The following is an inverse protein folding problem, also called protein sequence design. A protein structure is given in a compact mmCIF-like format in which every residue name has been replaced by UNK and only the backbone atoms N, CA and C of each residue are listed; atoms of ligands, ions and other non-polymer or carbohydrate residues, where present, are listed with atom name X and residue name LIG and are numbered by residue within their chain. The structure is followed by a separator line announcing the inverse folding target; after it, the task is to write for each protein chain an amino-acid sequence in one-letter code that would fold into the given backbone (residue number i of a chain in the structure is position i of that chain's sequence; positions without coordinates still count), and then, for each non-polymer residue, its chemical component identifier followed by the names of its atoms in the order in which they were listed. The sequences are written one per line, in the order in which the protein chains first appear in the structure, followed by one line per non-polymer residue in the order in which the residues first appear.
data_IF_083088618057
#
_entry.id   IF_083088618057
#
_cell.length_a   1.000
_cell.length_b   1.000
_cell.length_c   1.000
_cell.angle_alpha   90.00
_cell.angle_beta   90.00
_cell.angle_gamma   90.00
#
_symmetry.space_group_name_H-M   'P 1'
#
loop_
_entity.id
_entity.type
_entity.pdbx_description
1 polymer ?
#
# COMPACT_ATOMS: atom_id res chain seq x y z
N UNK A 1 7.23 -3.93 -11.80
CA UNK A 1 6.78 -3.53 -9.93
C UNK A 1 6.26 -2.62 -8.91
N UNK A 2 7.37 -2.08 -8.73
CA UNK A 2 7.42 -1.14 -7.55
C UNK A 2 6.53 0.20 -8.47
N UNK A 3 6.72 0.88 -9.32
CA UNK A 3 5.41 1.52 -10.02
C UNK A 3 4.14 1.26 -10.05
N UNK A 4 3.85 0.18 -10.40
CA UNK A 4 2.46 -0.22 -10.13
C UNK A 4 1.95 0.07 -8.70
N UNK A 5 3.03 -1.05 -7.98
CA UNK A 5 2.43 -0.46 -6.36
C UNK A 5 2.31 1.04 -6.19
N UNK A 6 3.08 1.79 -6.22
CA UNK A 6 3.40 2.89 -5.76
C UNK A 6 2.05 3.91 -6.18
N UNK A 7 1.99 3.72 -7.00
CA UNK A 7 0.95 4.27 -8.17
C UNK A 7 -0.34 4.13 -7.56
N UNK A 8 -0.49 2.61 -7.26
CA UNK A 8 -2.08 2.19 -7.07
C UNK A 8 -2.19 2.57 -5.13
N UNK A 9 -0.87 2.73 -4.38
CA UNK A 9 -0.69 3.02 -3.13
C UNK A 9 -1.67 4.59 -3.22
N UNK A 10 -1.06 5.18 -3.96
CA UNK A 10 -0.82 6.94 -4.08
C UNK A 10 -2.75 7.20 -4.46
N UNK A 11 -3.32 6.47 -5.22
CA UNK A 11 -4.48 6.74 -5.73
C UNK A 11 -5.40 6.08 -4.81
N UNK A 12 -4.78 4.71 -4.23
CA UNK A 12 -5.85 4.71 -2.65
C UNK A 12 -5.80 5.71 -1.49
N UNK A 13 -4.56 6.27 -1.29
CA UNK A 13 -4.16 7.31 -0.38
C UNK A 13 -5.01 8.72 -0.54
N UNK A 14 -4.78 9.10 -1.71
CA UNK A 14 -5.01 10.41 -2.12
C UNK A 14 -6.63 10.88 -2.18
N UNK A 15 -6.84 9.80 -2.63
CA UNK A 15 -8.85 9.90 -2.91
C UNK A 15 -9.20 9.32 -1.42
N UNK A 16 -8.91 8.40 -0.58
CA UNK A 16 -9.34 8.21 1.06
C UNK A 16 -9.19 9.84 1.32
N UNK A 17 -7.70 10.15 1.69
CA UNK A 17 -7.82 11.37 2.08
C UNK A 17 -8.66 12.61 1.67
N UNK A 18 -8.59 12.76 0.36
CA UNK A 18 -9.96 13.63 -0.27
C UNK A 18 -10.91 13.34 0.45
N UNK A 19 -11.53 12.34 0.36
CA UNK A 19 -13.09 12.11 1.27
C UNK A 19 -12.88 12.42 2.57
N UNK A 20 -11.84 12.45 3.01
CA UNK A 20 -12.06 13.03 4.59
C UNK A 20 -11.80 14.15 4.78
N UNK A 21 -11.08 15.03 3.88
CA UNK A 21 -11.25 16.74 3.30
C UNK A 21 -12.29 16.92 2.88
N UNK A 22 -13.25 16.47 2.81
CA UNK A 22 -14.44 16.80 1.69
C UNK A 22 -14.02 18.02 0.85
N UNK A 23 -13.11 17.44 -0.43
CA UNK A 23 -12.83 17.31 -1.61
C UNK A 23 -13.36 17.13 -2.53
N UNK A 24 -13.53 15.74 -2.21
CA UNK A 24 -14.74 15.21 -3.15
C UNK A 24 -15.81 14.96 -3.11
N UNK A 25 -16.94 15.39 -3.53
CA UNK A 25 -18.01 15.60 -2.75
C UNK A 25 -18.71 14.06 -3.10
N UNK A 26 -18.58 13.09 -4.29
CA UNK A 26 -18.90 11.61 -4.10
C UNK A 26 -19.07 10.85 -2.98
N UNK A 27 -18.09 11.47 -1.75
CA UNK A 27 -17.86 10.33 -1.05
C UNK A 27 -17.82 10.92 0.63
N UNK A 28 -17.68 10.50 1.84
CA UNK A 28 -17.13 11.14 2.96
C UNK A 28 -16.56 10.48 3.60
N UNK A 29 -16.23 10.65 4.95
CA UNK A 29 -15.61 10.43 5.96
C UNK A 29 -16.25 8.94 6.47
N UNK A 30 -15.50 8.20 7.27
CA UNK A 30 -15.69 6.54 7.22
C UNK A 30 -16.31 6.91 9.13
N UNK A 31 -17.76 6.27 8.94
CA UNK A 31 -18.02 6.11 10.29
C UNK A 31 -18.78 4.56 11.05
N UNK A 32 -17.83 4.23 9.89
CA UNK A 32 -18.30 2.22 9.89
C UNK A 32 -17.16 2.32 11.58
N UNK A 33 -16.75 3.00 12.34
CA UNK A 33 -15.99 2.81 13.39
C UNK A 33 -17.14 3.71 14.69
N UNK A 34 -17.51 4.41 14.76
CA UNK A 34 -18.73 5.20 15.69
C UNK A 34 -19.81 4.30 15.50
N UNK A 35 -20.51 3.82 14.85
CA UNK A 35 -21.44 3.20 14.73
C UNK A 35 -21.59 1.15 15.34
N UNK A 36 -20.28 1.05 15.27
CA UNK A 36 -19.87 -0.54 16.22
C UNK A 36 -19.76 -0.07 17.55
N UNK A 37 -20.08 0.98 18.25
CA UNK A 37 -19.55 1.39 19.67
C UNK A 37 -18.01 1.16 19.95
N UNK A 38 -17.86 2.14 21.14
CA UNK A 38 -16.61 1.88 21.79
C UNK A 38 -15.90 0.12 22.03
N UNK A 39 -15.16 0.11 21.94
CA UNK A 39 -14.84 -1.17 22.38
C UNK A 39 -15.12 -1.28 23.96
N UNK A 40 -15.56 -2.93 23.92
CA UNK A 40 -16.24 -3.48 25.55
C UNK A 40 -14.34 -3.96 25.28
N UNK A 41 -13.31 -3.21 26.05
CA UNK A 41 -12.61 -4.03 27.30
C UNK A 41 -12.40 -5.08 27.38
N UNK A 42 -11.75 -6.24 27.45
CA UNK A 42 -11.61 -7.40 27.89
C UNK A 42 -10.41 -7.01 29.32
N UNK A 43 -10.78 -7.37 30.37
CA UNK A 43 -10.22 -7.39 31.67
C UNK A 43 -8.54 -6.73 31.53
N UNK A 44 -8.56 -5.27 32.71
CA UNK A 44 -7.70 -5.11 33.66
C UNK A 44 -8.20 -3.47 33.84
N UNK A 45 -8.71 -3.69 35.53
CA UNK A 45 -9.07 -2.48 36.48
C UNK A 45 -9.40 -1.11 35.87
N UNK A 46 -10.45 -1.10 34.71
CA UNK A 46 -11.00 0.17 34.54
C UNK A 46 -12.18 0.04 35.40
N UNK A 47 -12.19 1.30 36.05
CA UNK A 47 -13.18 2.06 37.11
C UNK A 47 -14.76 1.83 36.50
N UNK A 48 -15.53 1.11 36.53
CA UNK A 48 -17.14 0.69 36.16
C UNK A 48 -17.37 1.88 35.60
N UNK A 49 -17.61 2.30 34.52
CA UNK A 49 -18.74 2.93 33.34
C UNK A 49 -18.07 3.98 32.91
N UNK A 50 -16.03 4.32 32.81
CA UNK A 50 -15.38 5.25 31.39
C UNK A 50 -14.55 4.42 30.35
N UNK A 51 -14.78 4.54 30.09
CA UNK A 51 -14.16 4.15 28.35
C UNK A 51 -13.16 5.46 28.40
N UNK A 52 -11.99 4.87 28.25
CA UNK A 52 -10.44 5.56 28.24
C UNK A 52 -10.54 6.20 27.07
N UNK A 53 -11.29 6.37 26.16
CA UNK A 53 -11.49 7.08 24.18
C UNK A 53 -12.55 6.92 24.20
N UNK A 54 -13.21 7.83 23.07
CA UNK A 54 -14.53 7.52 22.27
C UNK A 54 -14.01 7.31 20.82
N UNK A 55 -15.06 7.35 20.44
CA UNK A 55 -14.97 7.19 18.51
C UNK A 55 -16.08 8.41 17.97
N UNK A 56 -15.06 9.42 17.62
CA UNK A 56 -15.41 10.46 16.90
C UNK A 56 -14.92 11.39 15.71
N UNK A 57 -14.61 11.99 15.60
CA UNK A 57 -14.05 13.39 14.08
C UNK A 57 -14.34 12.70 13.24
N UNK A 58 -13.65 12.73 11.73
CA UNK A 58 -13.47 11.88 11.10
C UNK A 58 -12.23 11.29 10.11
N UNK A 59 -12.87 9.77 10.25
CA UNK A 59 -12.09 9.06 10.04
C UNK A 59 -11.55 9.49 8.31
N UNK A 60 -10.56 9.05 7.83
CA UNK A 60 -10.11 8.24 6.49
C UNK A 60 -11.13 7.43 5.70
N UNK A 61 -11.57 7.67 4.49
CA UNK A 61 -12.37 6.91 4.05
C UNK A 61 -11.93 5.69 3.04
N UNK A 62 -10.55 4.54 3.84
CA UNK A 62 -9.81 3.65 2.99
C UNK A 62 -10.64 2.99 2.09
N UNK A 63 -11.66 2.15 2.78
CA UNK A 63 -12.27 1.35 2.11
C UNK A 63 -13.02 1.88 0.40
N UNK A 64 -13.21 3.34 0.38
CA UNK A 64 -13.47 3.96 -0.89
C UNK A 64 -12.44 3.94 -1.74
N UNK A 65 -11.33 4.68 -0.85
CA UNK A 65 -10.28 4.62 -1.59
C UNK A 65 -9.40 3.21 -2.19
N UNK A 66 -9.72 2.28 -1.83
CA UNK A 66 -9.34 1.12 -2.43
C UNK A 66 -10.34 0.84 -3.30
N UNK A 67 -11.49 0.74 -3.26
CA UNK A 67 -12.33 0.56 -4.48
C UNK A 67 -11.94 1.36 -5.24
N UNK A 68 -11.85 2.73 -5.17
CA UNK A 68 -11.91 3.40 -6.68
C UNK A 68 -10.24 2.97 -6.75
N UNK A 69 -9.45 3.04 -6.30
CA UNK A 69 -7.84 2.94 -6.85
C UNK A 69 -7.66 1.44 -7.84
N UNK A 70 -8.96 -0.02 -7.53
CA UNK A 70 -8.90 -0.58 -8.08
C UNK A 70 -9.94 -0.70 -9.64
N UNK A 71 -11.12 0.27 -9.43
CA UNK A 71 -11.62 0.67 -10.63
C UNK A 71 -11.15 1.52 -11.26
N UNK A 72 -10.49 2.38 -11.14
CA UNK A 72 -9.40 3.15 -11.71
C UNK A 72 -7.86 3.05 -12.34
N UNK A 73 -7.45 2.18 -11.47
CA UNK A 73 -5.96 1.99 -11.76
C UNK A 73 -5.85 0.34 -12.50
N UNK A 74 -6.74 -0.63 -12.21
CA UNK A 74 -6.46 -1.96 -12.82
C UNK A 74 -7.55 -1.95 -14.03
N UNK A 75 -8.12 -0.67 -14.79
CA UNK A 75 -8.72 -0.67 -16.01
C UNK A 75 -7.65 -1.20 -17.39
N UNK A 76 -6.76 -0.80 -16.89
CA UNK A 76 -6.04 -1.48 -18.40
C UNK A 76 -5.73 -2.71 -18.02
N UNK A 77 -5.42 -3.53 -16.87
CA UNK A 77 -5.47 -5.15 -16.86
C UNK A 77 -6.56 -5.73 -17.27
N UNK A 78 -6.75 -5.74 -18.43
CA UNK A 78 -7.84 -6.75 -18.39
C UNK A 78 -7.67 -8.34 -18.95
N UNK A 79 -6.37 -7.86 -19.74
CA UNK A 79 -6.12 -9.22 -20.08
C UNK A 79 -6.03 -10.68 -19.18
N UNK A 80 -5.11 -11.54 -20.07
CA UNK A 80 -5.13 -12.78 -19.73
C UNK A 80 -3.38 -13.25 -19.66
N UNK A 81 -2.42 -12.13 -20.06
CA UNK A 81 -1.15 -12.45 -19.96
C UNK A 81 -0.61 -12.74 -18.47
N UNK A 82 0.40 -13.12 -18.53
CA UNK A 82 1.30 -13.06 -17.34
C UNK A 82 1.71 -11.70 -16.58
N UNK A 83 1.78 -10.58 -17.47
CA UNK A 83 2.21 -9.00 -17.07
C UNK A 83 0.90 -8.40 -16.78
N UNK A 84 -0.44 -9.25 -16.60
CA UNK A 84 -1.34 -8.23 -16.85
C UNK A 84 -1.28 -9.05 -15.14
N UNK A 85 -1.31 -10.15 -14.83
CA UNK A 85 -1.49 -10.52 -13.29
C UNK A 85 -0.56 -10.18 -12.80
N UNK A 86 0.85 -10.06 -13.14
CA UNK A 86 1.84 -9.14 -12.21
C UNK A 86 1.50 -8.17 -11.82
N UNK A 87 0.61 -7.50 -12.62
CA UNK A 87 0.62 -5.60 -12.62
C UNK A 87 -0.68 -5.81 -11.55
N UNK A 88 -1.95 -6.64 -11.73
CA UNK A 88 -2.90 -6.88 -10.51
C UNK A 88 -2.07 -6.86 -9.39
N UNK A 89 -1.52 -8.08 -9.66
CA UNK A 89 -0.22 -8.22 -8.37
C UNK A 89 -0.10 -7.12 -7.38
N UNK A 90 1.02 -6.54 -8.19
CA UNK A 90 1.74 -5.18 -7.63
C UNK A 90 0.58 -4.28 -7.20
N UNK A 91 -0.11 -3.56 -7.90
CA UNK A 91 -1.40 -2.63 -7.66
C UNK A 91 -1.58 -3.14 -6.44
N UNK A 92 -2.62 -4.43 -5.93
CA UNK A 92 -3.03 -5.05 -5.02
C UNK A 92 -1.87 -4.82 -3.50
N UNK A 93 -0.76 -5.31 -3.77
CA UNK A 93 0.53 -5.00 -3.03
C UNK A 93 0.42 -3.82 -2.33
N UNK A 94 0.71 -2.51 -3.65
CA UNK A 94 0.39 -0.82 -3.06
C UNK A 94 -0.94 -0.67 -2.33
N UNK A 95 -2.21 -1.75 -2.90
CA UNK A 95 -3.41 -0.68 -2.00
C UNK A 95 -3.45 -1.49 -0.58
N UNK A 96 -2.42 -2.86 -0.32
CA UNK A 96 -2.49 -3.29 0.96
C UNK A 96 -1.97 -2.64 2.15
N UNK A 97 -0.83 -2.07 1.49
CA UNK A 97 0.40 -1.13 2.36
C UNK A 97 -0.41 -0.69 2.88
N UNK A 98 -1.22 0.46 2.33
CA UNK A 98 -1.88 1.77 2.68
C UNK A 98 -2.82 0.96 3.64
N UNK A 99 -3.58 -0.08 3.35
CA UNK A 99 -4.57 -0.30 4.51
C UNK A 99 -3.91 -0.46 6.06
N UNK A 100 -2.66 -1.68 5.78
CA UNK A 100 -2.50 -1.96 6.90
C UNK A 100 -1.65 -1.18 7.80
N UNK A 101 -1.28 -0.13 7.11
CA UNK A 101 -0.81 0.41 8.45
C UNK A 101 -1.92 2.18 8.53
N UNK A 102 -3.14 1.84 8.17
CA UNK A 102 -4.09 2.77 8.67
C UNK A 102 -3.56 2.86 10.82
N UNK A 103 -3.52 3.87 11.42
CA UNK A 103 -3.18 3.96 12.67
C UNK A 103 -4.63 4.72 13.61
N UNK A 104 -4.51 4.10 14.63
CA UNK A 104 -5.96 4.88 15.33
C UNK A 104 -4.85 6.32 15.67
N UNK A 105 -5.64 7.36 15.72
CA UNK A 105 -4.91 9.05 16.31
C UNK A 105 -6.25 9.48 17.02
N UNK A 106 -5.28 9.96 18.17
CA UNK A 106 -6.70 9.96 19.36
C UNK A 106 -6.16 11.93 19.58
N UNK A 107 -7.36 12.76 19.54
CA UNK A 107 -6.74 13.94 20.35
C UNK A 107 -7.56 14.22 21.84
N UNK A 108 -6.42 14.68 22.92
CA UNK A 108 -7.27 15.05 24.20
C UNK A 108 -7.66 16.32 24.54
N UNK A 109 -8.87 16.14 25.57
CA UNK A 109 -9.83 17.31 25.34
C UNK A 109 -9.59 17.82 26.52
N UNK A 110 -9.32 16.71 27.78
CA UNK A 110 -8.82 17.40 29.30
C UNK A 110 -8.77 18.84 29.96
N UNK A 111 -9.21 19.45 30.88
CA UNK A 111 -8.70 20.77 31.67
C UNK A 111 -7.24 20.72 31.27
N UNK A 112 -6.76 21.85 30.36
CA UNK A 112 -5.10 22.08 30.70
C UNK A 112 -4.56 21.07 29.40
N UNK A 113 -4.62 20.43 28.37
CA UNK A 113 -4.37 19.29 27.94
C UNK A 113 -4.56 18.19 28.53
N UNK A 114 -5.15 18.12 29.42
CA UNK A 114 -4.93 16.69 30.20
C UNK A 114 -5.67 15.25 29.46
N UNK A 115 -5.51 14.15 29.41
CA UNK A 115 -6.02 13.16 27.82
C UNK A 115 -7.38 12.46 29.28
N UNK A 116 -8.04 13.34 30.26
CA UNK A 116 -9.12 12.52 30.64
C UNK A 116 -10.50 12.12 29.90
N UNK A 117 -10.68 13.04 28.74
CA UNK A 117 -11.20 12.74 28.02
C UNK A 117 -10.21 12.68 26.39
N UNK A 118 -10.62 11.82 25.81
CA UNK A 118 -10.25 12.15 24.59
C UNK A 118 -11.12 11.29 23.09
N UNK A 119 -10.49 11.60 21.92
CA UNK A 119 -11.49 11.16 20.78
C UNK A 119 -10.59 10.91 20.07
N UNK A 120 -11.05 9.80 19.12
CA UNK A 120 -9.99 9.06 18.45
C UNK A 120 -10.68 8.33 16.94
N UNK A 121 -10.18 8.45 15.65
CA UNK A 121 -10.50 8.66 14.46
C UNK A 121 -8.92 7.32 13.84
N UNK A 122 -10.03 6.97 12.60
CA UNK A 122 -8.66 6.30 12.07
C UNK A 122 -8.11 7.16 10.60
N UNK A 123 -6.72 7.30 10.33
CA UNK A 123 -5.80 7.92 10.03
C UNK A 123 -4.95 7.05 9.37
N UNK A 124 -4.80 7.78 7.84
CA UNK A 124 -3.71 7.25 6.64
C UNK A 124 -2.12 7.75 7.43
N UNK A 125 -1.74 6.91 7.23
CA UNK A 125 -0.16 7.04 7.65
C UNK A 125 0.22 8.33 6.45
N UNK A 126 1.87 8.86 6.99
CA UNK A 126 2.15 9.55 6.25
C UNK A 126 3.19 8.65 5.06
N UNK A 127 2.43 9.53 3.52
CA UNK A 127 2.68 8.35 1.96
C UNK A 127 4.39 7.97 2.17
N UNK A 128 5.08 8.86 2.89
CA UNK A 128 6.60 8.42 3.07
C UNK A 128 6.87 7.42 3.69
N UNK A 129 6.12 6.49 4.63
CA UNK A 129 6.33 5.46 5.19
C UNK A 129 5.92 4.23 4.15
N UNK A 130 4.76 4.51 3.46
CA UNK A 130 4.05 3.65 2.39
C UNK A 130 4.87 3.69 1.67
N UNK A 131 5.93 4.58 0.70
CA UNK A 131 6.70 4.78 -0.09
C UNK A 131 8.66 3.56 0.55
N UNK A 132 8.26 4.14 1.65
CA UNK A 132 9.64 3.21 2.59
C UNK A 132 9.72 1.65 2.86
N UNK A 133 8.34 1.27 3.33
CA UNK A 133 8.01 0.14 3.20
C UNK A 133 7.67 -0.97 1.95
N UNK A 134 6.61 0.14 0.65
CA UNK A 134 7.60 -0.57 -0.95
C UNK A 134 8.41 -0.37 -1.29
N UNK A 135 9.43 0.19 -0.68
CA UNK A 135 11.01 0.17 -1.38
C UNK A 135 11.47 -1.30 -0.62
N UNK A 136 11.29 -1.44 0.53
CA UNK A 136 11.40 -3.08 1.60
C UNK A 136 11.22 -4.16 0.42
N UNK A 137 10.37 -3.75 0.15
CA UNK A 137 9.56 -4.88 -0.78
C UNK A 137 9.90 -5.00 -2.29
N UNK A 138 10.20 -3.78 -2.76
CA UNK A 138 11.62 -3.96 -4.24
C UNK A 138 12.67 -4.49 -3.87
N UNK A 139 13.01 -4.25 -3.15
CA UNK A 139 14.84 -4.99 -2.91
C UNK A 139 14.36 -6.07 -2.37
N UNK A 140 13.17 -7.17 -1.25
CA UNK A 140 12.77 -8.23 -1.85
C UNK A 140 12.28 -9.12 -2.79
N UNK A 141 11.95 -8.56 -3.83
CA UNK A 141 11.01 -8.66 -4.48
C UNK A 141 11.63 -9.92 -5.10
N UNK A 142 10.16 -10.62 -5.32
CA UNK A 142 10.31 -11.96 -6.04
C UNK A 142 10.38 -12.82 -7.59
N UNK A 143 10.81 -13.03 -8.25
CA UNK A 143 10.57 -13.28 -9.84
C UNK A 143 9.76 -14.96 -9.49
N UNK A 144 8.53 -14.80 -10.40
CA UNK A 144 7.49 -15.30 -10.35
C UNK A 144 6.62 -15.75 -12.06
N UNK A 145 6.51 -17.21 -12.14
CA UNK A 145 5.87 -17.76 -13.39
C UNK A 145 4.04 -17.86 -12.48
N UNK A 146 3.53 -18.06 -13.90
CA UNK A 146 2.39 -18.16 -13.67
C UNK A 146 2.18 -20.25 -13.23
N UNK A 147 1.41 -20.52 -12.11
CA UNK A 147 0.90 -21.73 -11.97
C UNK A 147 -0.12 -22.28 -13.30
N UNK A 148 -0.05 -23.66 -13.45
CA UNK A 148 -1.04 -23.89 -13.98
C UNK A 148 -2.14 -24.63 -13.00
N UNK A 149 -2.35 -24.78 -12.05
CA UNK A 149 -3.04 -24.61 -10.93
C UNK A 149 -4.25 -23.84 -10.55
N UNK A 150 -4.38 -23.03 -11.80
CA UNK A 150 -5.26 -22.29 -11.43
C UNK A 150 -6.36 -22.02 -12.77
N UNK A 151 -6.57 -23.10 -13.67
CA UNK A 151 -7.54 -23.40 -14.90
C UNK A 151 -8.79 -24.20 -14.36
N UNK A 152 -9.30 -23.53 -13.28
CA UNK A 152 -11.40 -24.13 -13.23
C UNK A 152 -12.05 -23.45 -13.69
N UNK A 153 -12.93 -23.59 -15.46
CA UNK A 153 -13.28 -23.16 -15.93
C UNK A 153 -15.13 -22.75 -14.83
N UNK A 154 -14.84 -21.12 -14.87
CA UNK A 154 -16.03 -21.04 -14.16
C UNK A 154 -16.10 -19.39 -13.73
N UNK A 155 -16.82 -18.53 -13.65
CA UNK A 155 -17.01 -16.90 -13.33
C UNK A 155 -15.52 -16.74 -12.45
N UNK A 156 -14.63 -16.10 -12.88
CA UNK A 156 -13.21 -16.23 -11.62
C UNK A 156 -13.33 -14.43 -11.71
N UNK A 157 -13.21 -14.25 -10.47
CA UNK A 157 -12.64 -12.90 -9.81
C UNK A 157 -11.49 -12.45 -10.73
N UNK A 158 -11.05 -10.99 -11.39
CA UNK A 158 -10.32 -11.16 -11.89
C UNK A 158 -9.11 -10.88 -10.90
N UNK A 159 -8.94 -11.39 -9.61
CA UNK A 159 -7.63 -11.66 -8.82
C UNK A 159 -7.34 -12.59 -8.14
N UNK A 160 -8.37 -13.41 -8.95
CA UNK A 160 -8.34 -15.24 -8.63
C UNK A 160 -6.94 -15.63 -9.58
N UNK A 161 -5.94 -15.87 -9.28
CA UNK A 161 -5.12 -16.42 -10.16
C UNK A 161 -3.51 -16.94 -8.79
N UNK A 162 -2.68 -17.71 -9.10
CA UNK A 162 -1.99 -18.32 -8.46
C UNK A 162 -0.29 -17.75 -8.73
N UNK A 163 0.37 -17.26 -8.43
CA UNK A 163 2.08 -16.99 -8.92
C UNK A 163 2.51 -17.71 -8.01
N UNK A 164 3.64 -18.83 -8.95
CA UNK A 164 4.36 -18.99 -8.37
C UNK A 164 5.83 -18.06 -7.99
N UNK A 165 7.04 -18.59 -7.07
CA UNK A 165 8.35 -18.14 -7.27
C UNK A 165 8.96 -18.81 -8.43
N UNK A 166 9.88 -18.53 -9.43
CA UNK A 166 10.36 -18.94 -9.96
C UNK A 166 11.23 -19.97 -10.11
N UNK A 167 12.14 -20.12 -8.69
CA UNK A 167 12.91 -21.11 -7.94
C UNK A 167 12.02 -21.86 -6.75
N UNK A 168 11.65 -22.85 -6.65
CA UNK A 168 11.20 -23.78 -5.76
C UNK A 168 11.31 -23.39 -4.16
N UNK A 169 12.73 -23.33 -4.16
CA UNK A 169 13.27 -23.36 -2.87
C UNK A 169 12.81 -21.96 -2.01
N UNK A 170 12.37 -21.34 -2.82
CA UNK A 170 11.83 -19.52 -2.05
C UNK A 170 10.50 -19.61 -2.03
N UNK A 171 10.08 -18.81 -1.26
CA UNK A 171 8.69 -18.77 0.00
C UNK A 171 7.85 -18.16 -1.52
N UNK A 172 6.64 -18.72 -1.35
CA UNK A 172 5.32 -17.88 -2.35
C UNK A 172 5.39 -16.59 -1.75
N UNK A 173 5.38 -15.52 -2.97
CA UNK A 173 4.75 -14.18 -2.70
C UNK A 173 3.39 -14.32 -1.70
N UNK A 174 3.10 -13.18 -0.71
CA UNK A 174 2.39 -12.88 -0.19
C UNK A 174 1.49 -11.84 -1.26
N UNK A 175 0.48 -11.54 -1.07
CA UNK A 175 -0.39 -9.92 -1.41
C UNK A 175 0.44 -8.53 -0.62
N UNK A 176 1.11 -8.96 0.55
CA UNK A 176 2.04 -7.47 0.26
C UNK A 176 3.59 -7.46 -0.36
N UNK A 177 3.77 -8.43 -1.20
CA UNK A 177 5.27 -8.85 -1.89
C UNK A 177 5.06 -7.88 -2.61
N UNK A 178 6.38 -7.81 -3.50
CA UNK A 178 6.37 -7.47 -5.48
C UNK A 178 6.74 -8.51 -5.77
N UNK A 179 6.21 -9.08 -7.00
CA UNK A 179 6.86 -9.67 -7.85
C UNK A 179 7.34 -8.77 -9.53
N UNK A 180 7.87 -9.90 -9.85
CA UNK A 180 8.95 -9.86 -11.68
C UNK A 180 8.76 -10.41 -11.96
N UNK A 181 8.30 -10.30 -13.65
CA UNK A 181 8.84 -11.60 -14.44
C UNK A 181 10.37 -11.36 -15.09
N UNK A 182 10.66 -10.38 -15.71
CA UNK A 182 11.72 -10.05 -16.29
C UNK A 182 12.99 -9.86 -15.19
N UNK A 183 14.25 -9.88 -15.59
CA UNK A 183 15.55 -9.13 -14.85
C UNK A 183 15.66 -7.65 -15.37
N UNK A 184 15.87 -6.64 -14.64
CA UNK A 184 15.98 -5.31 -14.69
C UNK A 184 17.18 -5.24 -16.18
N UNK A 185 17.29 -4.50 -17.25
CA UNK A 185 18.65 -4.34 -18.06
C UNK A 185 19.49 -3.02 -16.85
N UNK A 186 20.78 -3.57 -17.66
CA UNK A 186 21.74 -2.60 -17.23
C UNK A 186 21.22 -0.74 -17.00
N UNK A 187 21.30 -0.19 -16.17
CA UNK A 187 21.10 1.47 -16.12
C UNK A 187 22.21 2.65 -16.22
N UNK A 188 23.28 2.37 -16.63
CA UNK A 188 24.68 2.86 -16.27
C UNK A 188 24.64 3.42 -17.61
N UNK A 189 24.27 2.70 -18.60
CA UNK A 189 24.90 3.18 -20.03
C UNK A 189 23.27 3.63 -20.67
N UNK A 190 23.50 4.87 -21.78
CA UNK A 190 22.28 5.31 -22.49
C UNK A 190 21.55 4.77 -23.43
N UNK A 191 20.58 4.24 -23.21
CA UNK A 191 19.59 3.36 -24.04
C UNK A 191 18.39 4.16 -24.26
N UNK A 192 18.33 4.88 -25.26
CA UNK A 192 17.03 5.60 -26.05
C UNK A 192 16.05 4.44 -26.35
N UNK A 193 15.78 3.32 -26.99
CA UNK A 193 14.96 2.38 -27.59
C UNK A 193 14.66 1.87 -25.86
N UNK A 194 14.94 1.90 -25.17
CA UNK A 194 14.58 1.70 -23.85
C UNK A 194 14.07 2.70 -22.26
N UNK A 195 14.32 3.94 -23.02
CA UNK A 195 14.08 5.23 -22.33
C UNK A 195 15.15 5.36 -21.60
N UNK A 196 16.11 4.89 -21.23
CA UNK A 196 17.40 4.67 -20.43
C UNK A 196 18.52 6.04 -20.61
N UNK A 197 18.49 7.08 -19.82
CA UNK A 197 19.07 7.89 -19.94
C UNK A 197 20.99 7.81 -19.88
N UNK A 198 21.43 7.07 -19.54
CA UNK A 198 22.81 6.44 -18.34
C UNK A 198 22.48 7.46 -16.76
N UNK A 199 23.64 7.21 -16.61
CA UNK A 199 23.97 7.37 -15.41
C UNK A 199 25.50 8.49 -15.40
N UNK A 200 25.57 8.98 -16.74
CA UNK A 200 26.65 9.99 -16.66
C UNK A 200 26.32 11.15 -16.19
N UNK A 201 27.12 12.37 -15.40
CA UNK A 201 26.70 13.14 -14.94
C UNK A 201 25.63 13.54 -14.02
N UNK A 202 24.85 12.50 -13.44
CA UNK A 202 24.49 12.40 -12.05
C UNK A 202 25.59 12.56 -11.16
N UNK A 203 24.53 13.33 -9.88
CA UNK A 203 25.39 13.87 -8.62
C UNK A 203 25.51 12.37 -7.61
N UNK A 204 26.53 12.04 -7.18
CA UNK A 204 26.93 11.10 -6.67
C UNK A 204 27.64 11.64 -5.46
N UNK A 205 27.76 10.51 -4.03
CA UNK A 205 27.98 10.45 -2.62
C UNK A 205 29.41 10.08 -2.75
N UNK A 206 30.48 10.39 -2.57
CA UNK A 206 31.65 9.87 -2.59
C UNK A 206 32.42 9.46 -1.38
N UNK A 207 31.11 9.86 -0.24
CA UNK A 207 31.70 9.01 1.19
C UNK A 207 30.70 7.28 1.05
N UNK A 208 29.60 7.72 0.36
CA UNK A 208 28.57 6.30 0.64
C UNK A 208 29.30 5.01 -0.91
N UNK A 209 29.61 4.21 0.12
CA UNK A 209 29.70 3.07 -0.61
C UNK A 209 28.77 2.36 -1.32
N UNK A 210 27.33 2.75 -1.21
CA UNK A 210 26.14 2.45 -1.36
C UNK A 210 26.10 2.35 -3.40
N UNK A 211 24.47 2.45 -3.62
CA UNK A 211 23.70 2.76 -4.91
C UNK A 211 24.07 3.74 -5.24
N UNK A 212 24.49 5.04 -4.28
CA UNK A 212 24.35 6.23 -4.42
C UNK A 212 25.66 6.97 -4.01
N UNK A 213 26.71 5.99 -4.43
CA UNK A 213 28.21 6.05 -4.40
C UNK A 213 28.56 6.49 -5.67
N UNK A 214 29.80 6.87 -5.45
CA UNK A 214 31.04 7.46 -6.72
C UNK A 214 31.57 6.34 -7.57
N UNK A 215 31.64 5.33 -6.96
CA UNK A 215 31.73 3.89 -7.23
C UNK A 215 31.15 3.04 -8.20
N UNK A 216 29.52 3.57 -7.68
CA UNK A 216 28.50 2.55 -8.20
C UNK A 216 27.31 3.07 -9.23
N UNK A 217 27.80 5.00 -9.13
CA UNK A 217 26.92 5.47 -10.38
C UNK A 217 27.64 6.24 -11.15
#
# INVERSE_FOLDING_TARGET
AFIYAITSAAVTHAVARGCAEGSIESCTCDYSHTTRGAPRQSNQAAVHGVSDWQWGGCSDNIGFGFKFSRQFVDTGERGRSLREKMNLHNNEAGRVHVVSKMRQECKCHGMSGSCTVKTCWMRLPPFRLVGDNLKDRFDGASRVMLSNAGSLRGKRSRYSFQLKPYNPEHKPPTPEDLVFLEPSPGFCERNPSLGIQGTHGRQCNDTSIGVDGCDLM
#
